data_IF_104075982843
#
_entry.id   IF_104075982843
#
_cell.length_a   1.000
_cell.length_b   1.000
_cell.length_c   1.000
_cell.angle_alpha   90.00
_cell.angle_beta   90.00
_cell.angle_gamma   90.00
#
_symmetry.space_group_name_H-M   'P 1'
#
loop_
_entity.id
_entity.type
_entity.pdbx_description
1 polymer ?
#
# COMPACT_ATOMS: atom_id res chain seq x y z
N UNK A 1 0.53 -13.51 20.90
CA UNK A 1 1.51 -13.14 20.66
C UNK A 1 1.83 -13.03 18.81
N UNK A 2 1.75 -14.05 18.40
CA UNK A 2 2.27 -14.11 16.94
C UNK A 2 1.49 -12.79 16.17
N UNK A 3 0.39 -12.82 16.36
CA UNK A 3 -0.30 -11.97 15.87
C UNK A 3 -0.19 -10.22 16.16
N UNK A 4 -0.08 -9.92 17.47
CA UNK A 4 0.26 -8.68 18.20
C UNK A 4 1.58 -8.32 17.67
N UNK A 5 2.42 -9.42 17.39
CA UNK A 5 3.88 -9.22 16.76
C UNK A 5 3.55 -8.82 15.31
N UNK A 6 2.60 -8.93 14.52
CA UNK A 6 2.45 -8.52 13.05
C UNK A 6 2.34 -7.73 12.93
N UNK A 7 1.17 -7.48 13.68
CA UNK A 7 0.52 -5.84 14.20
C UNK A 7 1.52 -5.01 14.01
N UNK A 8 2.38 -4.92 15.19
CA UNK A 8 3.23 -3.87 15.98
C UNK A 8 4.11 -3.64 14.72
N UNK A 9 4.76 -4.56 13.65
CA UNK A 9 5.82 -4.75 12.93
C UNK A 9 5.28 -4.07 11.93
N UNK A 10 3.41 -4.48 11.23
CA UNK A 10 3.18 -3.28 10.02
C UNK A 10 3.07 -1.66 10.72
N UNK A 11 2.67 -2.02 11.88
CA UNK A 11 2.62 -0.28 12.47
C UNK A 11 3.95 -0.18 12.27
N UNK A 12 4.70 -0.18 12.40
CA UNK A 12 6.47 0.14 12.67
C UNK A 12 6.75 0.42 11.64
N UNK A 13 6.57 -0.20 10.13
CA UNK A 13 7.09 -0.40 8.61
C UNK A 13 6.22 0.89 8.24
N UNK A 14 5.07 1.47 8.57
CA UNK A 14 3.81 2.18 8.29
C UNK A 14 4.85 3.76 8.52
N UNK A 15 5.21 3.69 10.07
CA UNK A 15 5.80 4.57 10.52
C UNK A 15 7.16 5.02 10.28
N UNK A 16 8.07 4.20 9.62
CA UNK A 16 8.77 4.70 8.79
C UNK A 16 8.64 5.06 7.18
N UNK A 17 7.64 4.35 6.89
CA UNK A 17 6.91 4.91 5.54
C UNK A 17 6.55 6.25 5.66
N UNK A 18 5.81 6.67 6.33
CA UNK A 18 5.55 8.17 6.88
C UNK A 18 6.42 8.93 7.39
N UNK A 19 7.54 8.84 7.69
CA UNK A 19 8.43 9.75 8.43
C UNK A 19 9.74 9.67 7.79
N UNK A 20 9.97 8.47 7.43
CA UNK A 20 11.52 8.42 6.13
C UNK A 20 11.91 8.94 5.17
N UNK A 21 13.27 9.14 4.72
CA UNK A 21 13.70 9.85 4.19
C UNK A 21 13.82 9.53 2.76
N UNK A 22 13.78 9.67 1.50
CA UNK A 22 15.03 9.03 0.32
C UNK A 22 15.01 7.32 0.51
N UNK A 23 16.08 7.69 1.81
CA UNK A 23 17.10 6.18 1.60
C UNK A 23 16.06 5.50 2.41
N UNK A 24 15.55 5.50 3.63
CA UNK A 24 14.14 5.03 3.91
C UNK A 24 13.56 4.32 2.99
N UNK A 25 13.03 5.04 2.25
CA UNK A 25 11.87 4.19 0.77
C UNK A 25 13.07 3.54 0.63
N UNK A 26 13.87 3.76 -0.23
CA UNK A 26 15.00 3.04 -0.71
C UNK A 26 14.93 1.54 -0.15
N UNK A 27 15.62 1.52 1.15
CA UNK A 27 15.71 0.54 1.75
C UNK A 27 14.64 -0.71 1.66
N UNK A 28 13.20 0.29 2.02
CA UNK A 28 11.83 -0.28 2.01
C UNK A 28 11.48 -1.30 0.99
N UNK A 29 11.71 -0.64 -0.48
CA UNK A 29 11.49 -1.45 -1.74
C UNK A 29 12.60 -1.68 -2.40
N UNK A 30 13.74 -2.16 -1.54
CA UNK A 30 14.87 -2.75 -1.99
C UNK A 30 14.75 -4.33 -0.57
N UNK A 31 14.10 -4.25 0.53
CA UNK A 31 13.84 -5.42 1.09
C UNK A 31 12.42 -6.12 0.54
N UNK A 32 12.28 -5.74 -0.36
CA UNK A 32 10.41 -6.41 -0.16
C UNK A 32 9.84 -5.82 -0.15
N UNK A 33 9.40 -4.35 0.29
CA UNK A 33 8.26 -3.76 1.21
C UNK A 33 6.82 -4.23 0.67
N UNK A 34 7.01 -3.94 -1.26
CA UNK A 34 5.70 -4.21 -2.24
C UNK A 34 5.34 -5.58 -1.52
N UNK A 35 5.69 -6.50 -1.61
CA UNK A 35 5.48 -7.82 -1.53
C UNK A 35 4.91 -8.39 -0.47
N UNK A 36 5.57 -7.55 1.02
CA UNK A 36 4.86 -7.52 2.51
C UNK A 36 3.36 -6.75 2.00
N UNK A 37 3.38 -5.74 1.91
CA UNK A 37 1.98 -5.23 1.39
C UNK A 37 0.88 -5.78 0.91
N UNK A 38 1.53 -6.44 -0.22
CA UNK A 38 0.71 -7.44 -1.25
C UNK A 38 -0.24 -8.63 -0.51
N UNK A 39 0.86 -9.37 0.62
CA UNK A 39 0.81 -10.29 1.31
C UNK A 39 -0.38 -9.94 2.42
N UNK A 40 0.32 -8.06 2.77
CA UNK A 40 -1.15 -7.73 3.55
C UNK A 40 -2.60 -7.55 3.51
N UNK A 41 -2.59 -7.62 2.69
CA UNK A 41 -4.12 -7.31 1.60
C UNK A 41 -4.87 -8.43 1.40
N UNK A 42 -3.50 -9.68 0.74
CA UNK A 42 -4.36 -11.07 0.31
C UNK A 42 -5.19 -11.95 1.77
N UNK A 43 -6.65 -12.13 0.91
CA UNK A 43 -7.56 -12.32 2.26
C UNK A 43 -7.44 -14.06 1.59
N UNK A 44 -7.36 -14.81 2.58
CA UNK A 44 -7.20 -16.05 2.81
C UNK A 44 -8.51 -17.01 2.97
N UNK A 45 -10.12 -15.80 2.97
CA UNK A 45 -10.94 -16.47 2.63
C UNK A 45 -12.16 -16.14 3.86
N UNK A 46 -11.20 -15.35 4.78
CA UNK A 46 -12.09 -14.96 5.97
C UNK A 46 -13.53 -13.94 5.71
N UNK A 47 -14.42 -13.86 7.02
CA UNK A 47 -15.03 -12.14 6.86
C UNK A 47 -15.16 -12.10 8.17
N UNK A 48 -15.22 -11.03 8.51
CA UNK A 48 -15.54 -10.09 9.86
C UNK A 48 -15.11 -8.94 9.39
N UNK A 49 -15.29 -7.98 11.25
CA UNK A 49 -15.37 -6.58 10.87
C UNK A 49 -13.39 -6.43 11.28
N UNK A 50 -12.83 -7.24 12.37
CA UNK A 50 -11.05 -6.98 12.25
C UNK A 50 -10.54 -7.34 11.15
N UNK A 51 -10.92 -8.32 10.30
CA UNK A 51 -10.21 -8.66 8.91
C UNK A 51 -10.51 -7.51 7.92
N UNK A 52 -11.84 -6.85 8.13
CA UNK A 52 -12.33 -5.31 7.40
C UNK A 52 -11.44 -4.17 7.71
N UNK A 53 -10.92 -4.58 8.73
CA UNK A 53 -10.14 -3.46 9.21
C UNK A 53 -8.51 -3.37 9.28
N UNK A 54 -7.95 -4.59 8.97
CA UNK A 54 -6.53 -4.89 8.46
C UNK A 54 -6.77 -4.79 6.77
N UNK A 55 -7.82 -4.84 6.47
CA UNK A 55 -7.99 -4.56 4.85
C UNK A 55 -8.08 -3.18 4.47
N UNK A 56 -8.77 -2.58 5.11
CA UNK A 56 -8.28 -0.64 5.03
C UNK A 56 -7.47 -0.45 5.59
N UNK A 57 -6.78 -0.88 6.55
CA UNK A 57 -5.28 -0.16 6.68
C UNK A 57 -4.51 -0.89 5.97
N UNK A 58 -4.37 -1.73 5.59
CA UNK A 58 -3.59 -2.31 4.15
C UNK A 58 -3.71 -1.94 3.03
N UNK A 59 -5.06 -1.45 2.82
CA UNK A 59 -5.36 -0.87 1.36
C UNK A 59 -4.61 0.82 1.78
N UNK A 60 -4.83 1.66 2.33
CA UNK A 60 -4.56 2.99 3.03
C UNK A 60 -2.83 2.78 2.99
N UNK A 61 -2.02 1.95 3.65
CA UNK A 61 -0.51 1.79 3.60
C UNK A 61 -0.11 1.75 2.13
N UNK A 62 -0.86 1.22 1.23
CA UNK A 62 -0.39 0.95 -0.25
C UNK A 62 -0.08 1.99 -0.60
N UNK A 63 -1.53 2.89 -0.44
CA UNK A 63 -1.88 4.17 -1.30
C UNK A 63 -1.10 5.11 -0.97
N UNK A 64 -0.68 5.48 0.39
CA UNK A 64 0.18 6.41 0.96
C UNK A 64 1.19 6.28 0.41
N UNK A 65 1.77 4.97 0.52
CA UNK A 65 3.29 4.58 0.05
C UNK A 65 3.57 5.11 -1.45
N UNK A 66 2.85 4.58 -2.57
CA UNK A 66 2.76 4.68 -3.75
C UNK A 66 2.82 6.24 -3.81
N UNK A 67 1.77 6.91 -3.14
CA UNK A 67 1.37 8.71 -3.68
C UNK A 67 2.27 8.88 -2.78
N UNK A 68 3.40 8.95 -2.02
CA UNK A 68 4.55 9.32 -2.05
C UNK A 68 5.86 9.24 -2.95
N UNK A 69 5.88 7.62 -3.29
CA UNK A 69 6.96 7.54 -4.31
C UNK A 69 6.04 8.79 -5.57
N UNK A 70 5.36 8.42 -5.97
CA UNK A 70 5.04 9.13 -7.52
C UNK A 70 4.91 10.97 -7.27
N UNK A 71 4.94 11.20 -6.18
CA UNK A 71 4.23 12.94 -6.00
C UNK A 71 5.16 13.61 -4.79
N UNK A 72 5.93 12.93 -4.19
CA UNK A 72 6.65 13.61 -2.58
C UNK A 72 5.32 13.63 -1.59
N UNK A 73 6.01 13.87 -0.54
CA UNK A 73 5.24 14.58 0.96
C UNK A 73 4.99 16.01 1.13
N UNK A 74 3.79 16.01 1.21
CA UNK A 74 3.41 17.41 1.23
C UNK A 74 4.00 18.24 2.68
N UNK A 75 4.23 17.32 3.61
CA UNK A 75 4.43 17.56 5.36
C UNK A 75 6.13 17.75 4.92
N UNK A 76 6.79 17.21 4.57
CA UNK A 76 8.09 16.74 4.08
C UNK A 76 8.75 17.42 2.73
N UNK A 77 8.65 18.78 2.29
CA UNK A 77 9.24 19.54 1.17
C UNK A 77 10.49 18.85 0.62
N UNK A 78 11.71 18.09 1.28
CA UNK A 78 13.11 17.66 0.98
C UNK A 78 12.26 16.32 0.40
N UNK A 79 11.32 15.70 0.42
CA UNK A 79 11.16 14.28 0.19
C UNK A 79 10.43 14.40 -1.60
N UNK A 80 11.07 14.46 -2.11
CA UNK A 80 11.14 15.04 -3.84
C UNK A 80 10.18 13.25 -4.37
N UNK A 81 9.51 13.01 -5.47
CA UNK A 81 8.96 11.96 -5.85
C UNK A 81 10.23 10.79 -6.36
N UNK A 82 10.11 9.76 -5.86
CA UNK A 82 10.83 8.46 -5.81
C UNK A 82 10.53 7.18 -7.38
N UNK A 83 10.41 7.64 -8.89
CA UNK A 83 9.32 7.64 -9.62
C UNK A 83 9.76 6.11 -10.07
N UNK A 84 11.56 6.16 -10.00
CA UNK A 84 11.75 4.14 -10.16
C UNK A 84 11.43 3.58 -8.85
N UNK A 85 11.19 4.02 -7.96
CA UNK A 85 10.95 3.20 -6.76
C UNK A 85 9.34 3.12 -6.76
N UNK A 86 8.62 3.87 -7.01
CA UNK A 86 7.36 3.67 -7.18
C UNK A 86 7.14 2.41 -8.09
N UNK A 87 7.75 2.16 -9.26
CA UNK A 87 8.20 1.38 -10.34
C UNK A 87 8.47 0.01 -9.56
N UNK A 88 9.00 -0.27 -8.79
CA UNK A 88 9.67 -1.25 -8.38
C UNK A 88 8.54 -1.83 -7.66
N UNK A 89 8.43 -0.87 -6.94
CA UNK A 89 7.00 -1.54 -5.96
C UNK A 89 5.59 -1.97 -6.75
N UNK A 90 5.52 -1.32 -7.82
CA UNK A 90 3.97 -1.91 -8.80
C UNK A 90 4.68 -3.29 -9.22
N UNK A 91 6.18 -3.34 -10.03
CA UNK A 91 6.42 -4.21 -10.21
C UNK A 91 6.68 -5.75 -9.20
N UNK A 92 6.41 -5.49 -8.32
CA UNK A 92 7.00 -6.46 -6.43
C UNK A 92 5.04 -6.49 -6.05
N UNK A 93 4.55 -5.56 -6.47
CA UNK A 93 3.24 -5.65 -6.29
C UNK A 93 1.98 -6.96 -7.13
N UNK A 94 2.50 -6.42 -8.77
CA UNK A 94 2.47 -7.07 -9.52
C UNK A 94 2.77 -8.85 -9.67
N UNK A 95 3.79 -9.38 -9.26
CA UNK A 95 4.56 -10.46 -9.34
C UNK A 95 3.65 -11.05 -7.62
N UNK A 96 3.32 -10.35 -6.73
CA UNK A 96 2.59 -11.32 -5.50
C UNK A 96 0.96 -11.11 -5.96
N UNK A 97 0.70 -10.61 -7.16
CA UNK A 97 -0.35 -10.54 -7.39
C UNK A 97 -1.77 -9.97 -6.68
N UNK A 98 -0.91 -8.65 -6.13
CA UNK A 98 -1.90 -7.37 -5.09
C UNK A 98 -3.05 -7.15 -6.26
N UNK A 99 -3.27 -6.80 -7.38
CA UNK A 99 -3.77 -6.23 -8.33
C UNK A 99 -5.09 -6.75 -8.33
N UNK A 100 -5.11 -8.10 -8.45
CA UNK A 100 -6.41 -9.12 -8.06
C UNK A 100 -7.10 -9.19 -7.16
N UNK A 101 -6.42 -9.25 -5.53
CA UNK A 101 -6.80 -8.70 -4.60
C UNK A 101 -7.52 -7.78 -4.44
N UNK A 102 -6.42 -6.41 -4.82
CA UNK A 102 -6.87 -4.65 -4.99
C UNK A 102 -8.45 -4.89 -5.41
N UNK A 103 -8.42 -5.48 -6.89
CA UNK A 103 -9.55 -5.82 -7.59
C UNK A 103 -11.14 -6.20 -6.95
N UNK A 104 -10.69 -7.46 -6.04
CA UNK A 104 -11.71 -7.67 -5.45
C UNK A 104 -12.01 -7.43 -4.09
N UNK A 105 -11.16 -6.11 -3.49
CA UNK A 105 -12.03 -5.56 -2.54
C UNK A 105 -13.11 -4.12 -3.06
N UNK A 106 -12.39 -3.59 -4.23
CA UNK A 106 -13.67 -2.99 -4.77
C UNK A 106 -14.71 -2.70 -4.60
N UNK A 107 -15.56 -3.88 -4.60
CA UNK A 107 -16.69 -4.54 -4.21
C UNK A 107 -17.54 -4.70 -2.86
N UNK A 108 -16.17 -4.55 -2.00
CA UNK A 108 -16.01 -4.91 -0.18
C UNK A 108 -16.98 -3.46 0.52
N UNK A 109 -18.11 -3.66 1.00
CA UNK A 109 -18.57 -2.48 1.47
C UNK A 109 -17.97 -2.43 2.76
N UNK A 110 -17.68 -3.59 3.49
CA UNK A 110 -17.06 -3.61 4.69
C UNK A 110 -16.47 -2.45 5.45
N UNK A 111 -16.39 -2.06 6.47
CA UNK A 111 -16.25 -0.46 6.91
C UNK A 111 -17.04 0.66 6.56
N UNK A 112 -18.50 0.20 6.44
CA UNK A 112 -19.57 1.37 5.57
C UNK A 112 -19.01 2.27 4.54
N UNK A 113 -18.19 1.09 3.70
CA UNK A 113 -18.08 1.18 1.88
C UNK A 113 -16.59 2.04 2.16
N UNK A 114 -15.65 2.18 3.37
CA UNK A 114 -14.48 2.43 3.28
C UNK A 114 -13.65 1.61 2.59
N UNK A 115 -13.52 0.17 2.71
CA UNK A 115 -12.89 -0.97 2.23
C UNK A 115 -13.06 -0.56 0.28
N UNK A 116 -14.18 -0.46 -0.27
CA UNK A 116 -14.38 0.06 -1.35
C UNK A 116 -13.55 0.97 -2.04
N UNK A 117 -13.95 2.34 -1.07
CA UNK A 117 -13.55 3.62 -1.53
C UNK A 117 -12.04 3.46 -1.57
N UNK A 118 -11.02 2.76 -0.32
CA UNK A 118 -9.64 2.79 -0.88
C UNK A 118 -9.31 2.04 -1.80
N UNK A 119 -10.09 1.05 -2.31
CA UNK A 119 -9.21 0.15 -3.18
C UNK A 119 -9.57 0.56 -4.68
N UNK A 120 -10.71 1.21 -4.87
CA UNK A 120 -10.66 2.55 -6.00
C UNK A 120 -9.65 3.28 -6.06
N UNK A 121 -8.75 4.28 -5.39
CA UNK A 121 -8.01 5.27 -5.25
C UNK A 121 -6.81 4.07 -5.00
N UNK A 122 -6.15 2.97 -4.59
CA UNK A 122 -5.01 2.42 -4.49
C UNK A 122 -5.37 1.99 -5.92
N UNK A 123 -5.66 1.36 -6.61
CA UNK A 123 -6.18 0.72 -7.80
C UNK A 123 -5.37 2.00 -9.20
N UNK A 124 -6.18 3.31 -8.48
CA UNK A 124 -6.36 4.60 -9.66
C UNK A 124 -4.70 4.72 -9.58
N UNK A 125 -4.22 4.49 -8.15
CA UNK A 125 -2.70 5.05 -7.39
C UNK A 125 -1.61 4.15 -8.64
N UNK A 126 -2.03 2.59 -8.59
CA UNK A 126 -1.45 2.16 -9.23
C UNK A 126 -1.49 2.50 -10.79
N UNK A 127 -2.11 2.74 -11.39
CA UNK A 127 -2.55 2.89 -12.53
C UNK A 127 -2.06 4.15 -13.15
N UNK A 128 -2.13 5.38 -12.55
CA UNK A 128 -1.77 6.33 -12.38
C UNK A 128 -0.95 7.17 -13.03
N UNK A 129 0.33 5.68 -13.71
CA UNK A 129 1.50 5.73 -14.72
C UNK A 129 1.21 5.91 -15.95
N UNK A 130 -0.72 5.48 -16.18
CA UNK A 130 -0.54 5.54 -17.64
C UNK A 130 -0.99 7.15 -18.37
N UNK A 131 -1.48 7.91 -17.15
CA UNK A 131 -1.93 9.19 -17.67
C UNK A 131 -1.34 10.12 -17.99
N UNK A 132 -0.42 10.65 -17.16
CA UNK A 132 0.92 11.13 -17.07
C UNK A 132 2.06 11.26 -18.48
N UNK A 133 2.08 10.18 -19.58
CA UNK A 133 3.23 10.18 -20.48
C UNK A 133 2.11 10.39 -21.71
N UNK A 134 1.11 11.32 -21.72
CA UNK A 134 1.17 12.13 -22.72
C UNK A 134 2.42 13.08 -23.57
#
# INVERSE_FOLDING_TARGET
>A
MRLEIRCNSRLCLYWIQVWGDEQDQSELVNQGYGKVMSISICTAGGQGEEQDAEIWKGLQYIFYFLRALHYGKTYQPSFQPLPLLARNTEEQMEEEGANEEIEAQMNNNGMNGAIKYWANETKAMTLNRFIRRG
#
